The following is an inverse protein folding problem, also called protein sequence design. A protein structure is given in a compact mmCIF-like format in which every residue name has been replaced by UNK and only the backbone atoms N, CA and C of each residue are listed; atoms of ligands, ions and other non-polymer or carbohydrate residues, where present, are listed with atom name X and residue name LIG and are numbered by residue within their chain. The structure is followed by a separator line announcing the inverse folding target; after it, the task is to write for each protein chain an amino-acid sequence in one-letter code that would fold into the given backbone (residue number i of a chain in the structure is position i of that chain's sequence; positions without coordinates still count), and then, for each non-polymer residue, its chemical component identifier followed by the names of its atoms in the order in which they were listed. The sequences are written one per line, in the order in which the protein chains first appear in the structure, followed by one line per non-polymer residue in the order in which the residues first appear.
data_IF_346450149430
#
_entry.id   IF_346450149430
#
_cell.length_a   1.000
_cell.length_b   1.000
_cell.length_c   1.000
_cell.angle_alpha   90.00
_cell.angle_beta   90.00
_cell.angle_gamma   90.00
#
_symmetry.space_group_name_H-M   'P 1'
#
loop_
_entity.id
_entity.type
_entity.pdbx_description
1 polymer ?
#
# COMPACT_ATOMS: atom_id res chain seq x y z
N UNK A 1 4.80 -10.21 7.23
CA UNK A 1 5.47 -10.75 6.23
C UNK A 1 4.95 -12.38 6.01
N UNK A 2 5.01 -12.98 4.80
CA UNK A 2 4.66 -14.13 4.46
C UNK A 2 6.19 -14.87 4.43
N UNK A 3 5.98 -15.99 3.86
CA UNK A 3 7.07 -17.10 2.94
C UNK A 3 7.56 -16.23 2.02
N UNK A 4 7.14 -15.50 1.24
CA UNK A 4 7.57 -14.92 -0.11
C UNK A 4 7.75 -13.50 -0.15
N UNK A 5 8.35 -12.71 1.53
CA UNK A 5 8.80 -11.40 1.45
C UNK A 5 7.40 -10.46 1.36
N UNK A 6 6.50 -11.20 0.65
CA UNK A 6 5.37 -9.95 1.00
C UNK A 6 4.57 -9.51 2.23
N UNK A 7 3.95 -8.42 2.32
CA UNK A 7 3.25 -7.83 3.31
C UNK A 7 1.83 -7.10 2.74
N UNK A 8 1.19 -7.70 3.91
CA UNK A 8 -0.09 -7.23 2.90
C UNK A 8 -0.38 -4.76 3.59
N UNK A 9 -1.42 -4.74 3.17
CA UNK A 9 -1.73 -3.17 3.11
C UNK A 9 -1.03 -2.57 4.64
N UNK A 10 -1.87 -3.34 5.78
CA UNK A 10 -1.78 -2.88 6.94
C UNK A 10 -0.57 -3.30 7.89
N UNK A 11 0.30 -4.00 7.08
CA UNK A 11 1.88 -4.38 7.93
C UNK A 11 2.34 -2.76 6.86
N UNK A 12 2.40 -2.72 5.43
CA UNK A 12 2.93 -2.04 5.08
C UNK A 12 2.69 -0.59 5.54
N UNK A 13 1.74 -0.16 6.18
CA UNK A 13 1.70 1.15 6.21
C UNK A 13 2.21 1.07 7.92
N UNK A 14 2.05 0.01 8.99
CA UNK A 14 3.31 -0.05 9.81
C UNK A 14 4.93 0.26 9.48
N UNK A 15 5.03 0.01 8.55
CA UNK A 15 6.22 -0.33 7.73
C UNK A 15 7.03 1.06 7.43
N UNK A 16 5.80 1.68 6.73
CA UNK A 16 5.94 2.79 6.77
C UNK A 16 5.72 4.12 7.60
N UNK A 17 5.86 3.52 8.84
CA UNK A 17 6.19 4.94 10.18
C UNK A 17 4.34 5.16 10.26
N UNK A 18 3.58 4.49 9.62
CA UNK A 18 2.17 4.70 10.14
C UNK A 18 2.01 5.91 9.31
N UNK A 19 2.60 5.87 7.89
CA UNK A 19 2.25 7.55 7.09
C UNK A 19 1.43 6.78 6.10
N UNK A 20 0.93 7.83 4.71
CA UNK A 20 0.03 7.23 3.65
C UNK A 20 0.98 7.52 2.33
N UNK A 21 0.28 7.78 1.28
CA UNK A 21 1.03 7.60 0.55
C UNK A 21 2.27 6.75 0.02
N UNK A 22 2.63 5.50 0.80
CA UNK A 22 3.16 4.64 0.38
C UNK A 22 2.87 3.88 -0.92
N UNK A 23 3.59 3.46 -1.88
CA UNK A 23 3.23 2.10 -2.93
C UNK A 23 3.22 0.77 -2.95
N UNK A 24 2.22 0.17 -3.44
CA UNK A 24 2.15 -0.89 -3.60
C UNK A 24 2.24 -1.60 -4.87
N UNK A 25 2.79 -2.88 -5.33
CA UNK A 25 2.22 -3.68 -6.33
C UNK A 25 1.96 -4.92 -6.48
N UNK A 26 1.34 -5.14 -7.02
CA UNK A 26 0.42 -6.77 -6.72
C UNK A 26 1.09 -7.25 -8.47
N UNK A 27 1.34 -8.49 -8.23
CA UNK A 27 1.81 -9.53 -9.21
C UNK A 27 1.25 -9.47 -10.54
N UNK A 28 0.24 -9.23 -10.27
CA UNK A 28 -0.51 -9.45 -11.67
C UNK A 28 -1.40 -8.11 -12.11
N UNK A 29 -0.79 -6.98 -11.84
CA UNK A 29 -1.39 -5.70 -11.67
C UNK A 29 -0.33 -5.09 -12.81
N UNK A 30 -0.84 -4.30 -13.87
CA UNK A 30 0.01 -3.85 -14.55
C UNK A 30 0.10 -1.99 -14.58
N UNK A 31 -0.11 -2.24 -12.64
CA UNK A 31 -0.29 -0.84 -12.33
C UNK A 31 0.41 -0.31 -10.77
N UNK A 32 0.81 0.57 -10.57
CA UNK A 32 1.12 0.76 -9.31
C UNK A 32 -0.11 1.38 -8.71
N UNK A 33 -0.39 0.85 -6.96
CA UNK A 33 -1.30 1.57 -6.26
C UNK A 33 -0.53 2.48 -5.35
N UNK A 34 -0.87 3.90 -4.97
CA UNK A 34 -0.52 4.99 -4.29
C UNK A 34 -1.69 4.64 -3.13
N UNK A 35 -1.25 4.66 -2.21
CA UNK A 35 -2.16 4.20 -0.74
C UNK A 35 -2.33 6.10 -0.41
N UNK A 36 -4.14 6.52 -0.47
CA UNK A 36 -4.76 7.67 0.25
C UNK A 36 -4.88 7.85 1.20
N UNK A 37 -5.24 6.74 1.42
CA UNK A 37 -6.14 6.94 3.28
C UNK A 37 -6.57 5.26 3.34
N UNK A 38 -7.24 5.41 4.97
CA UNK A 38 -7.65 3.67 5.38
C UNK A 38 -8.80 4.31 6.50
N UNK A 39 -9.69 3.36 6.03
CA UNK A 39 -11.29 4.04 6.16
C UNK A 39 -11.09 4.45 8.15
N UNK A 40 -11.45 5.84 8.51
CA UNK A 40 -11.61 5.29 10.35
C UNK A 40 -10.04 5.15 11.11
N UNK A 41 -9.04 5.72 10.63
CA UNK A 41 -8.10 5.20 10.85
C UNK A 41 -6.90 7.24 10.29
N UNK A 42 -6.57 7.87 11.02
CA UNK A 42 -5.86 9.10 11.03
C UNK A 42 -4.27 8.59 10.54
N UNK A 43 -3.59 8.95 9.81
CA UNK A 43 -2.08 9.19 9.53
C UNK A 43 -1.97 9.20 10.82
N UNK A 44 -0.79 8.82 11.34
CA UNK A 44 0.35 8.17 12.83
C UNK A 44 -0.74 7.65 13.72
N UNK A 45 -1.59 7.45 13.36
CA UNK A 45 -2.47 6.33 14.05
C UNK A 45 -2.80 4.54 13.73
N UNK A 46 -2.44 4.14 15.53
CA UNK A 46 -2.63 2.21 15.14
C UNK A 46 -3.68 2.13 14.67
N UNK A 47 -3.60 0.78 13.61
CA UNK A 47 -5.34 -0.02 13.63
C UNK A 47 -5.29 -0.40 14.73
N UNK A 48 -6.81 -0.55 14.65
CA UNK A 48 -7.86 -1.46 15.66
C UNK A 48 -7.84 -2.42 15.45
N UNK A 49 -8.15 -3.76 16.41
CA UNK A 49 -8.21 -5.03 15.95
C UNK A 49 -7.43 -6.04 15.80
N UNK A 50 -7.12 -6.62 15.51
CA UNK A 50 -5.62 -8.05 15.48
C UNK A 50 -5.16 -8.36 14.31
N UNK A 51 -3.86 -8.33 14.24
CA UNK A 51 -3.32 -8.32 13.16
C UNK A 51 -3.80 -10.18 12.75
N UNK A 52 -3.62 -10.36 10.95
CA UNK A 52 -3.17 -9.77 10.20
C UNK A 52 -4.19 -8.37 9.50
N UNK A 53 -5.50 -8.64 10.05
CA UNK A 53 -6.72 -8.13 9.25
C UNK A 53 -7.34 -6.73 10.20
N UNK A 54 -6.99 -6.49 11.28
CA UNK A 54 -7.52 -5.32 12.11
C UNK A 54 -8.94 -4.59 11.40
N UNK A 55 -9.22 -5.64 11.81
CA UNK A 55 -11.21 -5.48 12.06
C UNK A 55 -11.62 -5.01 10.06
N UNK A 56 -10.53 -5.39 9.53
CA UNK A 56 -10.08 -5.03 8.10
C UNK A 56 -11.17 -3.76 7.70
N UNK A 57 -10.69 -2.64 7.75
CA UNK A 57 -10.93 -1.33 7.25
C UNK A 57 -10.59 -1.67 6.22
N UNK A 58 -11.56 -0.60 4.93
CA UNK A 58 -11.57 -0.18 3.54
C UNK A 58 -10.05 0.56 3.73
N UNK A 59 -9.38 0.29 2.10
CA UNK A 59 -8.48 1.26 2.09
C UNK A 59 -8.84 1.53 0.72
N UNK A 60 -8.32 2.88 0.35
CA UNK A 60 -8.48 3.81 -0.78
C UNK A 60 -7.02 3.91 -1.56
N UNK A 61 -7.23 3.60 -2.64
CA UNK A 61 -5.91 3.64 -3.18
C UNK A 61 -5.67 4.26 -4.64
N UNK A 62 -4.94 4.68 -5.11
CA UNK A 62 -4.56 5.48 -6.50
C UNK A 62 -3.94 4.51 -7.25
N UNK A 63 -4.84 4.01 -8.55
CA UNK A 63 -3.60 3.06 -9.20
C UNK A 63 -2.91 3.77 -10.58
N UNK A 64 -1.82 3.60 -10.65
CA UNK A 64 -1.31 4.47 -11.82
C UNK A 64 -1.16 3.28 -12.91
N UNK A 65 -1.61 3.72 -14.00
CA UNK A 65 -1.29 2.58 -15.20
C UNK A 65 0.13 2.91 -15.71
N UNK A 66 1.15 2.47 -14.78
CA UNK A 66 2.40 2.33 -14.70
C UNK A 66 3.65 1.33 -14.36
N UNK A 67 4.63 1.21 -15.09
CA UNK A 67 5.25 -0.09 -14.30
C UNK A 67 6.13 0.14 -13.56
N UNK A 68 6.66 1.00 -13.22
CA UNK A 68 7.37 1.76 -12.16
C UNK A 68 6.59 3.01 -11.76
N UNK A 69 7.36 2.95 -10.47
CA UNK A 69 7.07 4.82 -9.85
C UNK A 69 7.80 5.69 -10.40
N UNK A 70 9.20 5.51 -10.89
CA UNK A 70 9.99 6.44 -11.87
C UNK A 70 9.35 7.23 -13.69
N UNK A 71 7.71 5.89 -13.91
CA UNK A 71 7.09 6.47 -14.67
C UNK A 71 5.79 6.97 -14.61
N UNK A 72 5.73 7.56 -12.88
CA UNK A 72 4.65 8.13 -12.61
C UNK A 72 4.88 9.74 -12.79
N UNK A 73 3.93 10.49 -13.31
CA UNK A 73 4.00 11.82 -13.48
C UNK A 73 2.77 12.52 -13.83
N UNK A 74 2.50 13.76 -13.88
CA UNK A 74 1.51 14.21 -13.84
C UNK A 74 0.51 13.82 -14.78
N UNK A 75 0.89 13.54 -16.13
CA UNK A 75 -0.05 13.03 -17.03
C UNK A 75 -0.22 11.58 -17.00
N UNK A 76 -0.02 10.69 -16.29
CA UNK A 76 -0.09 9.31 -15.75
C UNK A 76 -1.53 9.26 -15.89
N UNK A 77 -1.89 8.33 -16.50
CA UNK A 77 -3.30 7.53 -16.16
C UNK A 77 -3.52 7.04 -15.00
N UNK A 78 -4.62 7.10 -14.19
CA UNK A 78 -5.22 6.89 -13.17
C UNK A 78 -6.44 6.26 -12.56
N UNK A 79 -6.68 5.88 -11.99
CA UNK A 79 -8.09 5.90 -11.24
C UNK A 79 -7.64 5.59 -9.77
N UNK A 80 -8.82 5.96 -8.73
CA UNK A 80 -9.29 5.94 -7.97
C UNK A 80 -9.64 4.42 -7.26
N UNK A 81 -9.31 3.54 -6.82
CA UNK A 81 -10.56 2.24 -6.58
C UNK A 81 -10.38 2.18 -4.69
N UNK A 82 -11.26 0.91 -4.70
CA UNK A 82 -11.57 0.56 -2.76
C UNK A 82 -10.74 -0.72 -2.74
N UNK A 83 -10.36 -1.17 -1.78
CA UNK A 83 -9.51 -2.30 -1.72
C UNK A 83 -10.29 -3.02 -0.03
N UNK A 84 -11.47 -3.72 -0.15
CA UNK A 84 -12.14 -3.93 0.93
C UNK A 84 -11.21 -4.82 1.76
N UNK A 85 -10.55 -5.65 1.15
CA UNK A 85 -9.93 -7.06 1.96
C UNK A 85 -8.55 -6.52 2.17
N UNK A 86 -7.85 -5.35 2.69
CA UNK A 86 -6.48 -5.04 2.95
C UNK A 86 -5.40 -6.03 3.87
N UNK A 87 -6.31 -7.08 4.32
CA UNK A 87 -5.77 -7.73 5.47
C UNK A 87 -5.47 -9.20 4.66
N UNK A 88 -6.17 -9.72 3.25
CA UNK A 88 -5.63 -11.06 2.97
C UNK A 88 -5.09 -10.85 1.75
N UNK A 89 -5.03 -10.06 0.87
CA UNK A 89 -3.87 -9.50 -0.29
C UNK A 89 -2.81 -9.22 0.12
N UNK A 90 -1.56 -9.66 -0.32
CA UNK A 90 -0.11 -9.39 -0.35
C UNK A 90 0.42 -8.36 -0.95
N UNK A 91 1.20 -7.54 -0.96
CA UNK A 91 1.78 -6.99 -1.83
C UNK A 91 3.05 -6.64 -1.93
N UNK A 92 4.02 -5.95 -2.94
CA UNK A 92 5.35 -5.87 -2.96
C UNK A 92 5.44 -4.74 -2.32
N UNK A 93 6.29 -4.04 -1.45
CA UNK A 93 5.98 -2.71 -1.08
C UNK A 93 7.33 -2.42 -2.47
N UNK A 94 6.60 -1.49 -2.95
CA UNK A 94 7.22 -0.45 -3.95
C UNK A 94 8.65 0.73 -3.36
N UNK A 95 9.29 -0.18 -2.75
CA UNK A 95 10.54 1.08 -2.14
C UNK A 95 10.81 2.02 -3.23
N UNK A 96 10.04 3.54 -2.95
CA UNK A 96 11.21 4.19 -3.85
C UNK A 96 12.80 4.68 -3.82
N UNK A 97 12.86 3.89 -2.03
CA UNK A 97 14.40 3.86 -2.26
C UNK A 97 14.72 3.27 -0.83
N UNK A 98 14.99 1.93 -1.39
CA UNK A 98 15.93 1.37 -0.40
C UNK A 98 16.96 2.01 -0.07
N UNK A 99 16.92 2.84 0.55
CA UNK A 99 18.20 3.36 1.65
C UNK A 99 18.84 2.57 2.65
N UNK A 100 19.75 1.44 1.88
CA UNK A 100 20.91 0.79 2.69
C UNK A 100 21.63 2.22 3.17
N UNK A 101 21.29 2.48 3.79
CA UNK A 101 22.59 3.24 5.22
C UNK A 101 21.72 2.99 6.23
N UNK A 102 22.52 2.48 7.22
CA UNK A 102 23.54 2.27 7.83
C UNK A 102 24.32 0.92 8.17
#
# INVERSE_FOLDING_TARGET
MDSNGLLNIYEQYYRANLRYGFYLRENTWRSIGQVLFIVGVQEGEKLKGNPPYFNNPNVYIKLYYANSIQEIDAVTKSRVIRIEDGGSYRYQPVDTNLSILF
#
